data_IF_264101727137
#
_entry.id   IF_264101727137
#
_cell.length_a   1.000
_cell.length_b   1.000
_cell.length_c   1.000
_cell.angle_alpha   90.00
_cell.angle_beta   90.00
_cell.angle_gamma   90.00
#
_symmetry.space_group_name_H-M   'P 1'
#
loop_
_entity.id
_entity.type
_entity.pdbx_description
1 polymer ?
#
# COMPACT_ATOMS: atom_id res chain seq x y z
N UNK A 1 44.63 -48.39 -19.26
CA UNK A 1 44.05 -47.38 -18.01
C UNK A 1 42.64 -46.78 -18.78
N UNK A 2 41.15 -47.33 -18.39
CA UNK A 2 40.82 -46.56 -19.50
C UNK A 2 39.88 -45.47 -18.40
N UNK A 3 40.04 -44.33 -18.91
CA UNK A 3 39.75 -42.78 -18.90
C UNK A 3 38.31 -43.16 -19.32
N UNK A 4 37.37 -43.17 -18.24
CA UNK A 4 35.73 -42.92 -18.64
C UNK A 4 35.16 -41.62 -18.32
N UNK A 5 35.11 -40.78 -19.60
CA UNK A 5 34.80 -39.90 -19.69
C UNK A 5 33.68 -39.51 -18.59
N UNK A 6 33.72 -38.78 -17.74
CA UNK A 6 32.53 -38.32 -17.08
C UNK A 6 31.23 -37.65 -17.81
N UNK A 7 29.99 -38.52 -17.55
CA UNK A 7 28.86 -37.99 -18.45
C UNK A 7 28.45 -36.70 -18.22
N UNK A 8 28.20 -35.87 -19.30
CA UNK A 8 28.50 -34.21 -19.18
C UNK A 8 26.50 -33.96 -18.80
N UNK A 9 27.06 -33.00 -17.57
CA UNK A 9 25.52 -32.77 -16.84
C UNK A 9 24.46 -32.12 -17.88
N UNK A 10 24.04 -33.04 -18.29
CA UNK A 10 22.23 -33.22 -19.08
C UNK A 10 21.44 -32.06 -18.71
N UNK A 11 21.46 -31.04 -19.78
CA UNK A 11 20.49 -29.93 -19.68
C UNK A 11 19.28 -29.75 -18.87
N UNK A 12 18.54 -31.25 -18.58
CA UNK A 12 17.60 -30.70 -17.81
C UNK A 12 17.89 -30.94 -16.24
N UNK A 13 19.16 -31.15 -15.90
CA UNK A 13 19.52 -30.52 -14.43
C UNK A 13 19.82 -29.19 -14.34
N UNK A 14 20.20 -28.40 -15.39
CA UNK A 14 20.48 -27.09 -15.05
C UNK A 14 18.78 -26.62 -15.52
N UNK A 15 17.95 -26.94 -16.17
CA UNK A 15 16.88 -26.77 -15.80
C UNK A 15 15.96 -26.72 -14.84
N UNK A 16 16.14 -28.08 -13.93
CA UNK A 16 15.86 -28.17 -12.75
C UNK A 16 16.51 -27.56 -11.59
N UNK A 17 17.97 -27.05 -11.87
CA UNK A 17 17.92 -26.22 -10.90
C UNK A 17 17.51 -24.28 -10.83
N UNK A 18 17.48 -24.23 -11.94
CA UNK A 18 16.52 -22.85 -12.45
C UNK A 18 15.46 -22.54 -12.21
N UNK A 19 14.73 -23.79 -12.06
CA UNK A 19 13.15 -23.66 -11.70
C UNK A 19 13.69 -23.90 -10.27
N UNK A 20 14.28 -24.36 -9.25
CA UNK A 20 14.24 -24.58 -7.87
C UNK A 20 14.61 -23.26 -7.49
N UNK A 21 15.42 -22.46 -8.43
CA UNK A 21 15.94 -21.02 -7.71
C UNK A 21 14.96 -20.19 -8.06
N UNK A 22 14.00 -20.04 -9.14
CA UNK A 22 12.99 -19.30 -8.87
C UNK A 22 12.00 -19.64 -8.00
N UNK A 23 11.42 -20.84 -7.46
CA UNK A 23 10.48 -21.90 -6.63
C UNK A 23 10.90 -21.05 -5.36
N UNK A 24 12.60 -21.21 -4.88
CA UNK A 24 12.87 -20.66 -3.45
C UNK A 24 13.14 -19.25 -3.32
N UNK A 25 13.28 -18.46 -4.34
CA UNK A 25 13.32 -16.81 -4.51
C UNK A 25 11.65 -16.16 -4.02
N UNK A 26 10.70 -17.19 -5.16
CA UNK A 26 9.72 -16.75 -4.94
C UNK A 26 8.94 -16.96 -3.36
N UNK A 27 9.22 -18.19 -2.88
CA UNK A 27 8.85 -18.82 -1.89
C UNK A 27 9.51 -17.66 -0.60
N UNK A 28 10.47 -17.44 -0.99
CA UNK A 28 11.18 -16.30 0.39
C UNK A 28 10.95 -15.08 0.07
N UNK A 29 9.83 -14.51 -0.73
CA UNK A 29 9.24 -12.89 -1.10
C UNK A 29 7.64 -13.26 -0.18
N UNK A 30 7.65 -12.75 0.88
CA UNK A 30 6.83 -12.85 1.58
C UNK A 30 5.04 -12.10 0.78
N UNK A 31 4.71 -12.48 -0.44
CA UNK A 31 3.72 -12.14 -1.15
C UNK A 31 2.84 -11.45 -0.59
N UNK A 32 2.66 -11.80 0.48
CA UNK A 32 1.64 -11.14 1.82
C UNK A 32 1.90 -9.37 2.13
N UNK A 33 3.04 -9.29 2.05
CA UNK A 33 3.97 -8.17 2.74
C UNK A 33 3.89 -7.21 1.24
N UNK A 34 4.64 -8.18 0.39
CA UNK A 34 4.53 -7.27 -1.16
C UNK A 34 3.06 -6.64 -1.39
N UNK A 35 2.44 -7.58 -1.21
CA UNK A 35 0.80 -7.40 -2.09
C UNK A 35 0.57 -6.13 -1.23
N UNK A 36 0.16 -6.45 0.36
CA UNK A 36 -0.32 -5.10 1.54
C UNK A 36 0.50 -3.72 0.98
N UNK A 37 1.94 -3.68 0.78
CA UNK A 37 2.30 -2.74 -0.06
C UNK A 37 2.12 -1.93 -1.30
N UNK A 38 1.73 -2.87 -1.81
CA UNK A 38 1.36 -2.54 -3.34
C UNK A 38 -0.29 -2.33 -3.11
N UNK A 39 -1.30 -2.99 -2.16
CA UNK A 39 -2.25 -2.05 -2.19
C UNK A 39 -2.33 -0.81 -1.32
N UNK A 40 -1.46 -0.71 -0.57
CA UNK A 40 -1.10 0.67 0.26
C UNK A 40 -1.13 1.60 -0.77
N UNK A 41 -0.11 1.29 -1.67
CA UNK A 41 0.55 2.08 -2.27
C UNK A 41 -0.08 3.15 -3.64
N UNK A 42 -1.34 1.52 -3.81
CA UNK A 42 -2.41 1.78 -4.61
C UNK A 42 -3.82 2.80 -3.88
N UNK A 43 -3.69 2.45 -3.31
CA UNK A 43 -4.94 3.22 -2.05
C UNK A 43 -4.19 4.61 -1.71
N UNK A 44 -3.26 5.51 -1.31
CA UNK A 44 -2.17 6.48 -1.25
C UNK A 44 -2.87 7.13 -2.98
N UNK A 45 -2.40 6.60 -3.93
CA UNK A 45 -2.42 7.00 -5.56
C UNK A 45 -4.20 7.57 -5.25
N UNK A 46 -5.08 6.56 -5.21
CA UNK A 46 -6.14 6.74 -5.53
C UNK A 46 -7.01 7.71 -4.58
N UNK A 47 -6.56 7.95 -3.05
CA UNK A 47 -6.69 9.15 -1.94
C UNK A 47 -6.56 10.34 -2.58
N UNK A 48 -5.02 10.61 -3.05
CA UNK A 48 -4.91 11.81 -4.04
C UNK A 48 -5.93 12.04 -4.96
N UNK A 49 -5.65 11.29 -5.83
CA UNK A 49 -5.89 11.53 -7.38
C UNK A 49 -7.80 11.46 -7.39
N UNK A 50 -8.15 10.93 -6.69
CA UNK A 50 -10.02 11.45 -6.36
C UNK A 50 -10.62 11.26 -5.15
N UNK A 51 -10.25 10.76 -4.11
CA UNK A 51 -11.18 10.76 -2.58
C UNK A 51 -10.88 12.34 -2.18
N UNK A 52 -9.80 12.24 -1.65
CA UNK A 52 -9.30 14.06 -1.23
C UNK A 52 -9.95 15.04 -2.38
N UNK A 53 -9.81 14.91 -3.20
CA UNK A 53 -10.11 16.11 -4.52
C UNK A 53 -11.73 16.02 -4.59
N UNK A 54 -12.45 14.54 -4.49
CA UNK A 54 -13.81 14.63 -4.59
C UNK A 54 -14.36 15.18 -2.97
N UNK A 55 -13.87 15.11 -1.64
CA UNK A 55 -14.36 15.04 -0.32
C UNK A 55 -14.15 16.77 -0.59
N UNK A 56 -12.84 17.18 -1.12
CA UNK A 56 -13.16 19.08 -0.86
C UNK A 56 -13.90 19.54 -1.60
N UNK A 57 -14.70 19.38 -3.27
CA UNK A 57 -15.36 19.51 -3.72
C UNK A 57 -16.72 19.04 -3.29
N UNK A 58 -16.92 18.11 -2.66
CA UNK A 58 -18.22 18.27 -2.12
C UNK A 58 -18.54 18.86 -1.19
N UNK A 59 -17.73 19.26 -0.11
CA UNK A 59 -17.77 20.35 1.02
C UNK A 59 -18.18 21.67 0.34
N UNK A 60 -17.96 22.22 -1.10
CA UNK A 60 -18.36 23.02 -1.66
C UNK A 60 -16.61 24.32 -1.61
N UNK A 61 -15.57 23.86 -1.49
CA UNK A 61 -14.43 24.52 -0.79
C UNK A 61 -13.69 24.88 -2.00
N UNK A 62 -13.81 24.16 -3.07
CA UNK A 62 -12.80 24.15 -4.41
C UNK A 62 -13.36 23.27 -5.82
N UNK A 63 -13.35 23.62 -6.89
CA UNK A 63 -13.84 22.62 -7.93
C UNK A 63 -12.49 21.47 -8.39
N UNK A 64 -13.66 20.39 -8.35
CA UNK A 64 -12.43 19.07 -8.79
C UNK A 64 -11.46 18.98 -9.45
N UNK A 65 -11.37 19.73 -10.30
CA UNK A 65 -10.19 19.94 -11.23
C UNK A 65 -8.82 20.66 -10.96
N UNK A 66 -9.55 21.81 -9.80
CA UNK A 66 -8.49 22.42 -9.52
C UNK A 66 -7.78 21.74 -8.23
N UNK A 67 -8.85 20.81 -7.47
CA UNK A 67 -8.44 20.41 -6.41
C UNK A 67 -7.18 19.08 -7.11
N UNK A 68 -7.64 18.27 -7.75
CA UNK A 68 -6.56 17.55 -8.93
C UNK A 68 -5.21 17.92 -8.77
N UNK A 69 -5.36 19.33 -9.58
CA UNK A 69 -4.42 19.96 -10.00
C UNK A 69 -3.35 20.01 -9.13
N UNK A 70 -3.85 20.61 -8.22
CA UNK A 70 -3.32 21.30 -6.88
C UNK A 70 -2.10 19.75 -6.11
N UNK A 71 -3.22 19.05 -6.53
CA UNK A 71 -2.53 17.66 -5.28
C UNK A 71 -1.87 16.43 -6.45
N UNK A 72 -1.41 16.73 -7.54
CA UNK A 72 -0.77 16.27 -8.60
C UNK A 72 0.40 15.99 -8.39
N UNK A 73 1.01 17.05 -7.32
CA UNK A 73 2.54 17.23 -7.04
C UNK A 73 2.89 16.14 -6.23
N UNK A 74 2.06 15.82 -5.08
CA UNK A 74 1.92 15.11 -3.85
C UNK A 74 1.69 13.29 -4.53
N UNK A 75 1.78 13.11 -5.75
CA UNK A 75 1.08 11.70 -5.74
C UNK A 75 2.44 10.13 -5.38
N UNK A 76 3.22 11.17 -5.88
CA UNK A 76 4.33 10.32 -4.93
C UNK A 76 4.60 9.83 -3.65
N UNK A 77 4.53 10.90 -2.96
CA UNK A 77 4.98 11.19 -1.21
C UNK A 77 3.70 10.23 -0.83
N UNK A 78 2.29 10.43 -1.08
CA UNK A 78 1.25 9.83 -1.04
C UNK A 78 1.14 8.26 -1.04
N UNK A 79 2.25 7.78 -2.24
CA UNK A 79 2.28 6.47 -2.21
C UNK A 79 2.89 5.72 -1.65
N UNK A 80 3.99 6.41 -1.22
CA UNK A 80 5.15 5.97 -0.18
C UNK A 80 4.74 6.24 1.21
N UNK A 81 3.84 6.91 1.51
CA UNK A 81 3.69 7.04 2.83
C UNK A 81 2.17 6.08 3.52
N UNK A 82 1.70 5.95 2.27
CA UNK A 82 0.31 4.65 2.52
C UNK A 82 0.79 3.35 1.95
N UNK A 83 1.95 3.12 1.33
CA UNK A 83 2.93 2.02 1.07
C UNK A 83 3.12 1.30 2.82
N UNK A 84 4.17 2.40 3.54
CA UNK A 84 4.35 1.80 4.93
C UNK A 84 3.30 1.87 5.00
N UNK A 85 2.36 2.88 5.71
CA UNK A 85 0.93 2.05 6.90
C UNK A 85 0.65 0.99 6.49
N UNK A 86 0.41 0.10 5.30
CA UNK A 86 -0.30 -0.87 4.59
C UNK A 86 0.58 -1.79 5.28
N UNK A 87 2.24 -1.71 5.22
CA UNK A 87 2.66 -2.67 6.23
C UNK A 87 2.78 -3.10 7.35
N UNK A 88 3.21 -1.71 7.81
CA UNK A 88 2.88 -1.87 9.77
C UNK A 88 1.32 -2.37 9.80
N UNK A 89 0.63 -1.75 8.89
CA UNK A 89 -1.13 -2.01 9.56
C UNK A 89 -1.06 -3.73 9.24
N UNK A 90 -0.36 -3.87 8.68
CA UNK A 90 -0.22 -5.65 8.24
C UNK A 90 0.15 -6.32 9.73
N UNK A 91 1.44 -5.80 9.48
CA UNK A 91 2.59 -6.20 10.94
C UNK A 91 1.94 -6.91 12.30
N UNK A 92 0.38 -5.84 12.52
CA UNK A 92 -0.01 -5.85 13.90
C UNK A 92 -0.97 -6.94 13.82
N UNK A 93 -0.80 -7.82 13.03
CA UNK A 93 -2.22 -9.24 13.04
C UNK A 93 -3.70 -8.72 13.05
N UNK A 94 -4.05 -7.70 13.84
CA UNK A 94 -5.46 -7.53 14.31
C UNK A 94 -6.28 -6.46 13.27
N UNK A 95 -7.45 -6.77 13.25
CA UNK A 95 -7.95 -5.78 12.38
C UNK A 95 -7.90 -4.71 12.70
N UNK A 96 -8.66 -4.69 13.61
CA UNK A 96 -8.93 -3.23 14.54
C UNK A 96 -7.79 -2.46 14.44
N UNK A 97 -6.33 -3.04 15.03
CA UNK A 97 -5.67 -2.13 15.03
C UNK A 97 -4.73 -1.63 13.55
N UNK A 98 -4.88 -3.01 12.12
CA UNK A 98 -4.66 -2.29 11.70
C UNK A 98 -5.49 -1.40 9.87
N UNK A 99 -6.71 -1.16 11.07
CA UNK A 99 -7.90 0.27 10.32
C UNK A 99 -7.23 1.29 11.01
N UNK A 100 -6.61 1.10 12.70
CA UNK A 100 -6.11 2.41 13.32
C UNK A 100 -4.96 3.21 12.91
N UNK A 101 -3.84 2.26 12.40
CA UNK A 101 -2.72 2.41 11.82
C UNK A 101 -3.12 3.05 10.44
N UNK A 102 -3.71 2.98 9.63
CA UNK A 102 -3.55 3.63 8.40
C UNK A 102 -4.71 4.49 8.40
N UNK A 103 -5.85 4.42 9.35
CA UNK A 103 -6.73 5.50 9.69
C UNK A 103 -5.44 6.83 9.60
N UNK A 104 -4.88 6.45 11.23
CA UNK A 104 -3.90 7.91 11.47
C UNK A 104 -3.00 8.04 10.35
N UNK A 105 -2.40 7.31 9.17
CA UNK A 105 -1.82 7.97 8.47
C UNK A 105 -2.63 8.33 7.38
N UNK A 106 -3.89 8.25 6.88
CA UNK A 106 -4.45 8.84 6.58
C UNK A 106 -5.22 10.15 6.80
N UNK A 107 -5.19 10.46 8.22
CA UNK A 107 -6.03 11.45 8.81
C UNK A 107 -4.37 12.40 8.62
N UNK A 108 -3.46 11.90 9.28
CA UNK A 108 -2.14 12.78 8.65
C UNK A 108 -2.15 13.06 7.29
N UNK A 109 -1.76 12.34 6.47
CA UNK A 109 -1.57 12.72 5.15
C UNK A 109 -2.70 13.21 4.53
N UNK A 110 -4.00 13.35 4.48
CA UNK A 110 -5.07 14.60 4.56
C UNK A 110 -4.79 15.33 4.75
N UNK A 111 -4.57 15.66 5.95
CA UNK A 111 -4.54 17.10 6.35
C UNK A 111 -3.31 18.00 5.99
N UNK A 112 -2.06 17.25 6.03
CA UNK A 112 -1.22 17.47 5.21
C UNK A 112 -1.29 17.74 4.09
N UNK A 113 -1.66 17.12 3.08
CA UNK A 113 -1.93 17.25 1.67
C UNK A 113 -3.11 18.54 1.07
N UNK A 114 -3.96 18.45 1.87
CA UNK A 114 -5.03 19.39 2.19
C UNK A 114 -4.46 21.28 2.14
N UNK A 115 -3.97 20.75 3.67
CA UNK A 115 -3.24 22.20 4.00
C UNK A 115 -1.65 22.58 3.00
N UNK A 116 -1.43 21.66 2.68
CA UNK A 116 0.04 22.02 1.24
C UNK A 116 -0.78 22.50 0.19
N UNK A 117 -1.96 21.69 -0.50
CA UNK A 117 -2.26 22.09 -1.71
C UNK A 117 -3.43 23.61 -1.57
N UNK A 118 -3.92 23.57 -0.42
CA UNK A 118 -5.04 24.49 -0.67
C UNK A 118 -4.67 25.80 0.98
N UNK A 119 -3.84 25.70 1.89
CA UNK A 119 -3.71 26.21 2.91
C UNK A 119 -4.50 26.02 4.11
N UNK A 120 -4.16 26.14 5.25
CA UNK A 120 -4.49 25.78 6.56
C UNK A 120 -5.45 25.88 6.78
N UNK A 121 -6.91 26.42 5.97
CA UNK A 121 -8.02 26.68 6.79
C UNK A 121 -8.37 25.27 7.46
N UNK A 122 -9.43 25.59 8.39
CA UNK A 122 -9.79 24.15 9.01
C UNK A 122 -10.98 23.24 7.76
N UNK A 123 -11.37 23.98 7.78
CA UNK A 123 -12.36 23.25 6.62
C UNK A 123 -11.76 22.31 5.60
N UNK A 124 -10.73 22.76 5.32
CA UNK A 124 -9.41 21.76 4.49
C UNK A 124 -8.90 20.96 4.71
N UNK A 125 -8.40 21.07 6.27
CA UNK A 125 -7.83 20.19 7.19
C UNK A 125 -8.99 19.35 7.83
N UNK A 126 -10.05 19.59 8.11
CA UNK A 126 -11.15 18.53 8.61
C UNK A 126 -11.70 17.84 6.84
N UNK A 127 -11.63 17.90 6.16
CA UNK A 127 -11.89 17.65 4.48
C UNK A 127 -10.90 16.68 4.10
N UNK A 128 -9.76 17.08 4.34
CA UNK A 128 -8.45 15.85 3.76
C UNK A 128 -8.92 15.29 5.00
N UNK A 129 -8.11 15.42 6.32
CA UNK A 129 -8.02 14.44 7.83
C UNK A 129 -9.09 13.71 7.32
N UNK A 130 -10.24 13.69 7.69
CA UNK A 130 -11.49 13.32 7.90
C UNK A 130 -11.64 12.33 6.42
N UNK A 131 -11.94 12.16 5.10
CA UNK A 131 -11.73 11.47 4.17
C UNK A 131 -10.24 10.79 4.25
N UNK A 132 -9.31 11.31 4.68
CA UNK A 132 -8.06 10.29 5.18
C UNK A 132 -8.28 9.42 6.59
N UNK A 133 -9.01 9.50 7.25
CA UNK A 133 -9.50 8.62 8.02
C UNK A 133 -10.65 7.61 7.94
N UNK A 134 -11.26 8.18 7.48
CA UNK A 134 -12.37 7.05 6.55
C UNK A 134 -11.88 6.20 5.77
N UNK A 135 -10.88 6.65 4.64
CA UNK A 135 -10.66 5.73 3.63
C UNK A 135 -9.06 5.15 4.28
N UNK A 136 -9.17 5.32 4.87
CA UNK A 136 -7.24 4.62 5.78
C UNK A 136 -7.91 3.65 6.60
N UNK A 137 -8.81 3.81 7.45
CA UNK A 137 -9.44 3.20 8.51
C UNK A 137 -10.03 1.99 7.95
N UNK A 138 -11.14 2.32 6.70
CA UNK A 138 -11.86 1.08 6.27
C UNK A 138 -10.47 0.14 5.18
N UNK A 139 -10.23 0.97 4.83
CA UNK A 139 -8.41 0.37 3.63
C UNK A 139 -7.76 -0.74 4.69
N UNK A 140 -7.43 -0.30 6.05
CA UNK A 140 -6.84 -0.36 6.62
C UNK A 140 -7.19 -2.00 7.41
N UNK A 141 -8.76 -1.80 7.70
CA UNK A 141 -9.17 -3.09 8.07
C UNK A 141 -9.12 -4.34 7.20
N UNK A 142 -9.05 -3.73 6.12
CA UNK A 142 -9.25 -4.61 4.84
C UNK A 142 -7.99 -5.37 4.60
N UNK A 143 -7.21 -4.42 4.18
CA UNK A 143 -5.81 -4.89 4.39
C UNK A 143 -5.27 -5.87 5.25
N UNK A 144 -5.71 -5.45 6.54
CA UNK A 144 -5.09 -6.64 8.00
C UNK A 144 -5.87 -8.14 7.85
N UNK A 145 -7.21 -7.66 7.33
CA UNK A 145 -8.18 -9.17 7.37
C UNK A 145 -7.64 -9.50 6.19
N UNK A 146 -7.05 -9.23 5.18
CA UNK A 146 -7.17 -10.15 3.56
C UNK A 146 -6.08 -10.73 3.62
N UNK A 147 -5.18 -9.93 4.88
CA UNK A 147 -2.90 -10.52 4.84
C UNK A 147 -2.66 -10.59 6.21
N UNK A 148 -3.66 -10.98 6.72
CA UNK A 148 -3.40 -11.84 7.86
C UNK A 148 -3.06 -13.09 8.22
N UNK A 149 -2.01 -13.48 9.02
CA UNK A 149 -1.30 -14.83 9.13
C UNK A 149 -2.50 -15.81 9.59
N UNK A 150 -3.60 -16.45 8.70
CA UNK A 150 -4.02 -17.60 10.10
C UNK A 150 -3.49 -17.97 11.23
N UNK A 151 -3.97 -17.65 12.28
CA UNK A 151 -3.48 -18.37 13.60
C UNK A 151 -3.93 -20.17 13.02
N UNK A 152 -2.77 -20.51 12.92
CA UNK A 152 -2.85 -22.11 12.58
C UNK A 152 -3.98 -22.46 12.96
N UNK A 153 -4.60 -23.38 12.41
CA UNK A 153 -5.10 -24.78 12.78
C UNK A 153 -4.46 -25.47 13.73
N UNK A 154 -5.33 -25.18 15.23
CA UNK A 154 -5.05 -26.04 16.38
C UNK A 154 -5.77 -27.12 16.06
#
# INVERSE_FOLDING_TARGET
MNVTADPMPTRENMIKRFNNFILSSLKKVRLRSVGAVLLGATAGVSFNATVLPTAVSSLGLTDEFSARWALGGYAVYTLMVWAVGAWTARRTGNTALGGAVLGLVGLVSGALLAGAAFGTGLSFLLAGGGSGLIYGGIGGMLIANSLQTPCGDA
#
